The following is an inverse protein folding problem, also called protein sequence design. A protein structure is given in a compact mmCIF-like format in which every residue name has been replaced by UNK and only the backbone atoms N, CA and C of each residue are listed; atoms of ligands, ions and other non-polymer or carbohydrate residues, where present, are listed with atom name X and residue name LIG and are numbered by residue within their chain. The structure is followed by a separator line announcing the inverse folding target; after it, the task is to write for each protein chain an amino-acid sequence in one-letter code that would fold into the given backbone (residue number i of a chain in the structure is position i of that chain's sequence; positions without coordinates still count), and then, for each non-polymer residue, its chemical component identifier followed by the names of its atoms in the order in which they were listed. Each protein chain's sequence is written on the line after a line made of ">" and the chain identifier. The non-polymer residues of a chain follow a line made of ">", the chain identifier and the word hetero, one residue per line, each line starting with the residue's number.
data_IF_128552938070
#
_entry.id   IF_128552938070
#
_cell.length_a   1.000
_cell.length_b   1.000
_cell.length_c   1.000
_cell.angle_alpha   90.00
_cell.angle_beta   90.00
_cell.angle_gamma   90.00
#
_symmetry.space_group_name_H-M   'P 1'
#
loop_
_entity.id
_entity.type
_entity.pdbx_description
1 polymer ?
#
# COMPACT_ATOMS: atom_id res chain seq x y z
N UNK A 1 21.27 4.34 -5.10
CA UNK A 1 22.45 3.72 -4.49
C UNK A 1 22.35 2.31 -3.87
N UNK A 2 23.00 1.31 -4.56
CA UNK A 2 23.11 -0.21 -4.23
C UNK A 2 23.41 -0.41 -2.92
N UNK A 3 22.59 -0.97 -2.00
CA UNK A 3 22.08 -2.05 -0.93
C UNK A 3 23.37 -3.05 -0.66
N UNK A 4 23.88 -2.62 0.50
CA UNK A 4 25.13 -3.53 0.40
C UNK A 4 24.39 -4.78 0.79
N UNK A 5 24.95 -5.97 0.66
CA UNK A 5 24.92 -7.58 1.18
C UNK A 5 24.00 -7.55 2.58
N UNK A 6 24.36 -7.00 3.37
CA UNK A 6 23.70 -7.54 4.79
C UNK A 6 23.01 -6.43 4.85
N UNK A 7 22.59 -5.29 4.05
CA UNK A 7 21.07 -4.17 4.16
C UNK A 7 20.28 -5.16 3.82
N UNK A 8 20.68 -5.82 2.36
CA UNK A 8 19.35 -6.50 2.06
C UNK A 8 18.70 -7.96 2.95
N UNK A 9 19.91 -8.33 3.33
CA UNK A 9 19.37 -9.62 4.48
C UNK A 9 18.68 -9.23 5.48
N UNK A 10 18.81 -8.41 6.29
CA UNK A 10 18.39 -7.06 7.05
C UNK A 10 16.75 -7.34 6.97
N UNK A 11 16.83 -6.42 5.55
CA UNK A 11 15.38 -6.29 5.01
C UNK A 11 14.64 -7.72 4.72
N UNK A 12 14.96 -8.54 3.86
CA UNK A 12 14.41 -10.04 3.82
C UNK A 12 14.25 -10.24 5.53
N UNK A 13 14.56 -10.92 6.18
CA UNK A 13 14.49 -11.10 7.25
C UNK A 13 13.42 -10.69 7.90
N UNK A 14 13.37 -8.77 8.01
CA UNK A 14 12.12 -8.76 8.49
C UNK A 14 10.81 -9.31 7.13
N UNK A 15 10.74 -9.44 6.05
CA UNK A 15 9.94 -10.10 5.38
C UNK A 15 9.34 -11.22 5.40
N UNK A 16 10.85 -12.12 5.96
CA UNK A 16 10.51 -13.76 6.27
C UNK A 16 9.87 -13.75 7.98
N UNK A 17 9.61 -13.11 8.75
CA UNK A 17 9.68 -12.94 10.31
C UNK A 17 8.37 -12.86 10.09
N UNK A 18 7.68 -11.96 9.62
CA UNK A 18 5.98 -11.71 9.33
C UNK A 18 5.48 -12.90 8.39
N UNK A 19 6.18 -13.17 7.55
CA UNK A 19 5.22 -14.54 6.69
C UNK A 19 5.33 -15.63 7.35
N UNK A 20 6.61 -16.03 8.25
CA UNK A 20 6.04 -17.25 8.94
C UNK A 20 5.60 -16.87 10.34
N UNK A 21 5.88 -16.09 10.65
CA UNK A 21 5.58 -16.34 12.48
C UNK A 21 5.14 -14.48 12.85
N UNK A 22 4.71 -13.78 12.31
CA UNK A 22 3.54 -12.49 12.48
C UNK A 22 4.49 -11.56 12.68
N UNK A 23 3.65 -10.38 12.48
CA UNK A 23 4.90 -8.77 12.57
C UNK A 23 4.93 -8.30 14.11
N UNK A 24 4.25 -9.50 15.03
CA UNK A 24 4.27 -9.01 16.15
C UNK A 24 5.09 -9.43 16.93
N UNK A 25 6.21 -10.53 16.54
CA UNK A 25 7.78 -11.21 16.40
C UNK A 25 8.50 -10.28 16.33
N UNK A 26 8.67 -9.06 15.21
CA UNK A 26 9.17 -8.26 14.84
C UNK A 26 10.08 -7.87 15.95
N UNK A 27 11.57 -7.66 16.47
CA UNK A 27 12.36 -7.34 16.78
C UNK A 27 14.16 -7.39 16.67
N UNK A 28 14.78 -6.47 17.28
CA UNK A 28 16.18 -6.39 16.61
C UNK A 28 16.72 -7.50 17.09
N UNK A 29 16.62 -8.55 18.22
CA UNK A 29 17.10 -9.32 18.01
C UNK A 29 17.20 -10.85 17.00
N UNK A 30 15.69 -10.83 16.90
CA UNK A 30 14.95 -11.78 16.08
C UNK A 30 15.40 -11.49 14.56
N UNK A 31 15.51 -10.47 14.07
CA UNK A 31 16.15 -9.66 13.15
C UNK A 31 17.34 -10.47 12.38
N UNK A 32 18.31 -9.91 13.81
CA UNK A 32 19.70 -10.23 14.02
C UNK A 32 19.64 -11.68 13.65
N UNK A 33 19.28 -12.66 14.21
CA UNK A 33 19.55 -14.00 14.17
C UNK A 33 18.58 -14.35 13.37
N UNK A 34 17.86 -14.04 12.18
CA UNK A 34 16.98 -14.21 10.94
C UNK A 34 18.16 -14.21 10.26
N UNK A 35 18.56 -12.65 10.10
CA UNK A 35 19.22 -12.35 9.20
C UNK A 35 20.83 -13.18 9.12
N UNK A 36 21.36 -13.56 10.23
CA UNK A 36 22.58 -14.02 10.41
C UNK A 36 23.36 -13.53 10.32
N UNK A 37 23.21 -12.18 11.41
CA UNK A 37 24.51 -11.05 11.63
C UNK A 37 24.34 -10.62 13.34
N UNK A 38 25.51 -9.69 13.20
CA UNK A 38 25.21 -9.01 14.37
C UNK A 38 23.96 -7.44 14.47
N UNK A 39 23.58 -7.63 15.85
CA UNK A 39 22.05 -6.63 15.67
C UNK A 39 23.20 -5.01 15.78
N UNK A 40 24.44 -5.00 16.10
CA UNK A 40 25.14 -3.77 15.87
C UNK A 40 25.10 -2.93 14.48
N UNK A 41 24.84 -4.05 13.33
CA UNK A 41 25.07 -3.90 11.68
C UNK A 41 23.74 -2.97 12.01
N UNK A 42 22.20 -3.37 12.52
CA UNK A 42 20.44 -2.80 12.37
C UNK A 42 21.04 -1.06 12.98
N UNK A 43 21.40 -0.89 14.31
CA UNK A 43 22.04 0.24 14.52
C UNK A 43 23.01 0.87 13.67
N UNK A 44 23.81 0.40 13.30
CA UNK A 44 24.75 0.59 12.52
C UNK A 44 24.30 1.74 10.61
N UNK A 45 23.16 0.59 10.24
CA UNK A 45 23.11 0.86 8.81
C UNK A 45 21.72 1.21 8.56
N UNK A 46 20.83 1.44 10.09
CA UNK A 46 19.27 1.92 10.02
C UNK A 46 18.93 2.75 11.13
N UNK A 47 20.23 3.39 12.20
CA UNK A 47 20.14 3.83 13.15
C UNK A 47 19.20 3.16 14.45
N UNK A 48 18.42 2.09 14.14
CA UNK A 48 17.45 0.85 14.99
C UNK A 48 16.68 0.37 14.26
N UNK A 49 15.66 -0.13 14.87
CA UNK A 49 14.53 -0.59 14.18
C UNK A 49 13.63 -0.28 13.69
N UNK A 50 13.25 1.07 14.05
CA UNK A 50 12.16 1.97 13.55
C UNK A 50 12.57 2.57 12.03
N UNK A 51 14.38 2.61 11.76
CA UNK A 51 15.23 2.98 10.73
C UNK A 51 15.01 1.87 9.51
N UNK A 52 14.69 1.00 10.41
CA UNK A 52 15.32 -0.42 9.59
C UNK A 52 13.85 -0.90 9.18
N UNK A 53 12.71 -1.05 9.95
CA UNK A 53 10.99 -0.72 9.13
C UNK A 53 10.93 0.13 8.35
N UNK A 54 11.15 1.30 8.25
CA UNK A 54 11.11 2.29 7.51
C UNK A 54 11.82 2.00 6.20
N UNK A 55 13.10 1.40 6.40
CA UNK A 55 13.70 1.13 5.10
C UNK A 55 12.97 -0.21 4.22
N UNK A 56 12.63 -0.66 5.33
CA UNK A 56 11.63 -2.11 4.46
C UNK A 56 10.57 -1.83 4.08
N UNK A 57 9.42 -0.98 4.76
CA UNK A 57 8.36 -0.58 4.37
C UNK A 57 8.35 0.21 2.30
N UNK A 58 9.46 1.27 2.30
CA UNK A 58 10.28 1.63 1.44
C UNK A 58 10.14 0.69 0.06
N UNK A 59 10.96 0.32 0.53
CA UNK A 59 11.07 -1.51 -0.58
C UNK A 59 9.26 -1.97 -0.70
N UNK A 60 8.99 -2.76 0.15
CA UNK A 60 7.90 -3.68 -0.27
C UNK A 60 6.77 -2.79 0.10
N UNK A 61 6.26 -1.75 0.32
CA UNK A 61 5.04 -1.06 0.36
C UNK A 61 4.73 -1.08 -0.88
N UNK A 62 3.38 -0.80 -0.83
CA UNK A 62 1.97 -0.95 -2.92
C UNK A 62 2.59 0.89 -2.82
N UNK A 63 2.48 1.61 -1.53
CA UNK A 63 2.98 2.90 -2.80
C UNK A 63 3.88 3.34 -2.70
N UNK A 64 5.43 2.86 -2.37
CA UNK A 64 6.39 2.70 -2.87
C UNK A 64 6.57 2.40 -4.17
N UNK A 65 5.82 1.37 -4.45
CA UNK A 65 6.19 0.28 -5.44
C UNK A 65 5.40 0.91 -6.41
N UNK A 66 4.03 1.76 -6.29
CA UNK A 66 3.07 2.16 -7.10
C UNK A 66 3.36 4.09 -7.43
N UNK A 67 4.63 4.69 -6.56
CA UNK A 67 5.32 6.16 -7.13
C UNK A 67 6.30 5.38 -8.11
N UNK A 68 6.76 4.69 -7.65
CA UNK A 68 7.96 4.25 -8.77
C UNK A 68 7.08 3.88 -10.36
N UNK A 69 6.50 2.84 -10.12
CA UNK A 69 5.73 2.39 -11.43
C UNK A 69 5.07 3.37 -12.23
N UNK A 70 3.67 4.35 -11.47
CA UNK A 70 3.26 4.87 -11.97
C UNK A 70 3.74 6.59 -12.13
N UNK A 71 4.87 7.25 -11.57
CA UNK A 71 5.43 8.52 -11.55
C UNK A 71 4.98 8.53 -13.35
N UNK A 72 5.96 8.14 -14.02
CA UNK A 72 5.81 8.16 -15.37
C UNK A 72 4.26 8.85 -16.10
N UNK A 73 3.08 7.96 -15.45
CA UNK A 73 1.83 8.11 -16.10
C UNK A 73 1.10 9.30 -15.12
N UNK A 74 1.95 9.60 -14.21
CA UNK A 74 0.69 10.30 -13.39
C UNK A 74 1.42 11.81 -14.01
N UNK A 75 3.06 11.99 -14.70
CA UNK A 75 3.43 13.11 -15.22
C UNK A 75 2.90 13.18 -16.57
N UNK A 76 2.22 12.35 -16.76
CA UNK A 76 1.06 12.64 -18.25
C UNK A 76 0.53 12.75 -18.21
N UNK A 77 -0.78 13.04 -16.85
CA UNK A 77 -1.59 13.30 -16.44
C UNK A 77 -2.57 14.19 -17.52
N UNK A 78 -3.47 14.09 -18.15
CA UNK A 78 -4.67 14.67 -18.37
C UNK A 78 -6.40 14.56 -17.79
N UNK A 79 -6.72 15.25 -17.81
CA UNK A 79 -8.25 15.69 -17.51
C UNK A 79 -8.80 14.08 -18.43
N UNK A 80 -8.54 13.55 -19.68
CA UNK A 80 -9.03 13.07 -20.97
C UNK A 80 -8.28 11.21 -20.37
N UNK A 81 -7.46 11.35 -19.51
CA UNK A 81 -6.58 9.96 -19.29
C UNK A 81 -6.50 9.90 -17.64
N UNK A 82 -7.05 10.62 -16.72
CA UNK A 82 -7.06 10.45 -15.14
C UNK A 82 -8.08 9.42 -14.43
N UNK A 83 -9.09 9.23 -15.15
CA UNK A 83 -9.66 8.19 -14.88
C UNK A 83 -9.51 6.76 -15.30
N UNK A 84 -8.91 6.67 -16.28
CA UNK A 84 -7.65 5.12 -16.39
C UNK A 84 -6.78 5.17 -15.52
N UNK A 85 -5.81 6.09 -15.47
CA UNK A 85 -4.88 5.93 -14.91
C UNK A 85 -5.47 5.72 -13.16
N UNK A 86 -6.17 6.13 -12.67
CA UNK A 86 -6.57 6.01 -11.13
C UNK A 86 -7.69 4.51 -10.75
N UNK A 87 -8.41 4.50 -12.05
CA UNK A 87 -8.46 2.70 -12.36
C UNK A 87 -7.30 1.64 -12.04
N UNK A 88 -6.61 2.18 -12.91
CA UNK A 88 -5.03 1.24 -13.14
C UNK A 88 -4.50 1.36 -11.75
N UNK A 89 -4.29 2.42 -10.85
CA UNK A 89 -3.58 2.06 -9.53
C UNK A 89 -4.55 1.70 -8.69
N UNK A 90 -5.50 1.68 -8.41
CA UNK A 90 -6.46 0.98 -7.93
C UNK A 90 -6.60 -0.48 -7.59
N UNK A 91 -7.07 -0.93 -8.96
CA UNK A 91 -7.21 -2.04 -9.62
C UNK A 91 -5.67 -2.93 -9.23
N UNK A 92 -4.78 -2.53 -9.16
CA UNK A 92 -3.30 -2.96 -9.10
C UNK A 92 -3.40 -2.54 -7.11
N UNK A 93 -3.56 -1.71 -6.85
CA UNK A 93 -3.45 -1.79 -5.18
C UNK A 93 -4.66 -3.14 -4.77
N UNK A 94 -6.02 -3.61 -5.48
CA UNK A 94 -6.88 -4.43 -4.67
C UNK A 94 -5.90 -6.00 -5.09
N UNK A 95 -5.30 -6.23 -6.60
CA UNK A 95 -4.43 -7.07 -6.35
C UNK A 95 -3.15 -7.93 -5.86
N UNK A 96 -2.65 -6.71 -5.75
CA UNK A 96 -1.05 -6.40 -4.82
C UNK A 96 -1.71 -7.09 -3.13
N UNK A 97 -2.13 -6.26 -2.54
CA UNK A 97 -3.24 -6.69 -1.30
C UNK A 97 -3.93 -7.64 -1.52
N UNK A 98 -4.40 -8.06 -2.08
CA UNK A 98 -5.24 -9.41 -2.41
C UNK A 98 -3.95 -10.91 -2.16
N UNK A 99 -2.92 -10.49 -3.65
CA UNK A 99 -1.91 -11.81 -3.25
C UNK A 99 -1.05 -11.91 -2.36
N UNK A 100 -0.42 -10.73 -1.43
CA UNK A 100 0.68 -10.39 -0.31
C UNK A 100 -0.16 -10.95 0.88
N UNK A 101 0.44 -11.98 1.42
CA UNK A 101 -0.01 -11.95 2.75
C UNK A 101 0.82 -11.18 3.32
N UNK A 102 1.87 -10.70 3.28
CA UNK A 102 2.62 -9.98 3.83
C UNK A 102 2.22 -8.52 3.99
N UNK A 103 1.25 -7.78 2.98
CA UNK A 103 0.79 -6.68 2.93
C UNK A 103 -0.54 -6.80 3.94
N UNK A 104 -1.15 -7.65 3.94
CA UNK A 104 -2.28 -8.11 4.39
C UNK A 104 -2.06 -8.47 6.15
N UNK A 105 -0.65 -8.96 6.73
CA UNK A 105 -0.32 -8.90 7.85
C UNK A 105 0.04 -7.50 8.50
N UNK A 106 0.75 -6.35 7.43
CA UNK A 106 1.06 -4.97 7.72
C UNK A 106 -0.06 -4.42 8.40
N UNK A 107 -0.82 -4.52 7.47
CA UNK A 107 -2.19 -3.66 7.61
C UNK A 107 -3.10 -4.14 8.58
N UNK A 108 -3.30 -5.49 9.64
CA UNK A 108 -3.85 -5.89 10.43
C UNK A 108 -3.30 -5.45 11.54
N UNK A 109 -1.92 -5.31 11.83
CA UNK A 109 -0.98 -4.96 12.40
C UNK A 109 -0.83 -3.40 12.61
N UNK A 110 -1.29 -2.95 11.81
CA UNK A 110 -1.65 -0.97 11.60
C UNK A 110 -2.29 -0.80 12.53
N UNK A 111 -3.69 -1.58 12.36
CA UNK A 111 -4.97 -1.54 13.19
C UNK A 111 -4.56 -1.75 14.58
N UNK A 112 -3.93 -2.74 14.67
CA UNK A 112 -3.65 -2.79 16.24
C UNK A 112 -2.83 -1.77 17.44
N UNK A 113 -2.85 -0.48 16.58
CA UNK A 113 -2.30 0.93 16.73
C UNK A 113 -1.00 1.19 17.76
N UNK A 114 0.10 -0.14 17.62
CA UNK A 114 1.61 -0.21 18.04
C UNK A 114 2.61 0.79 17.83
N UNK A 115 3.43 1.40 18.58
CA UNK A 115 4.05 2.52 18.56
C UNK A 115 5.09 1.68 17.48
N UNK A 116 5.70 1.39 17.13
CA UNK A 116 6.62 1.01 16.03
C UNK A 116 6.36 1.03 14.40
N UNK A 117 4.82 0.87 14.59
CA UNK A 117 4.12 1.26 13.34
C UNK A 117 3.96 2.95 12.44
N UNK A 118 4.36 3.43 13.41
CA UNK A 118 3.98 5.24 12.77
C UNK A 118 5.23 5.42 11.67
N UNK A 119 6.03 4.45 11.56
CA UNK A 119 7.55 5.10 10.77
C UNK A 119 6.92 4.50 9.62
N UNK A 120 6.13 3.24 9.27
CA UNK A 120 6.36 3.00 7.91
C UNK A 120 4.76 3.87 7.49
N UNK A 121 3.77 3.88 8.66
CA UNK A 121 2.94 4.87 7.88
C UNK A 121 3.08 6.11 7.75
N UNK A 122 4.47 6.72 7.96
CA UNK A 122 4.32 7.80 7.68
C UNK A 122 5.23 7.88 6.38
N UNK A 123 5.70 6.68 6.14
CA UNK A 123 6.44 6.61 4.54
C UNK A 123 5.45 6.49 3.49
N UNK A 124 4.14 5.50 4.32
CA UNK A 124 3.35 5.65 3.42
C UNK A 124 2.51 6.87 2.98
N UNK A 125 1.62 7.78 4.00
CA UNK A 125 1.37 8.77 3.58
C UNK A 125 2.16 10.04 3.24
N UNK A 126 3.31 9.80 3.35
CA UNK A 126 4.40 10.76 2.11
C UNK A 126 4.13 10.45 0.89
N UNK A 127 4.47 8.93 0.65
CA UNK A 127 3.76 8.81 -0.45
C UNK A 127 3.15 9.17 -1.37
N UNK A 128 2.06 8.65 -0.71
CA UNK A 128 0.52 8.99 -1.09
C UNK A 128 0.11 10.21 -1.35
N UNK A 129 0.56 10.94 -0.41
CA UNK A 129 0.83 12.77 -0.38
C UNK A 129 1.07 13.44 -1.80
N UNK A 130 2.36 12.04 -2.00
CA UNK A 130 3.46 12.74 -3.15
C UNK A 130 2.39 12.25 -4.82
N UNK A 131 1.45 11.61 -4.67
CA UNK A 131 1.18 11.28 -5.89
C UNK A 131 0.06 12.15 -5.85
N UNK A 132 -0.84 12.37 -4.87
CA UNK A 132 -2.00 13.35 -4.93
C UNK A 132 -1.50 15.18 -5.07
N UNK A 133 -0.31 15.67 -4.75
CA UNK A 133 0.29 16.71 -5.24
C UNK A 133 0.62 16.65 -6.10
N UNK A 134 1.11 15.42 -7.11
CA UNK A 134 1.15 15.82 -8.87
C UNK A 134 0.24 15.75 -9.41
N UNK A 135 -1.09 14.65 -9.11
CA UNK A 135 -2.57 15.16 -9.39
C UNK A 135 -2.67 16.75 -9.27
N UNK A 136 -2.89 16.97 -8.75
CA UNK A 136 -3.32 18.43 -8.06
C UNK A 136 -2.55 19.46 -9.04
N UNK A 137 -1.44 19.78 -9.02
CA UNK A 137 -0.64 20.52 -9.84
C UNK A 137 -1.11 20.15 -11.23
N UNK A 138 -1.42 18.96 -11.74
CA UNK A 138 -1.74 18.79 -13.28
C UNK A 138 -3.49 19.06 -13.69
N UNK A 139 -4.30 18.78 -12.59
CA UNK A 139 -5.85 18.88 -12.81
C UNK A 139 -6.07 20.53 -12.16
N UNK A 140 -5.58 21.19 -11.43
CA UNK A 140 -6.17 21.99 -10.74
C UNK A 140 -7.06 21.98 -9.60
N UNK A 141 -8.09 22.75 -9.63
CA UNK A 141 -9.27 22.50 -8.56
C UNK A 141 -9.95 21.52 -9.19
N UNK A 142 -10.36 21.07 -10.40
CA UNK A 142 -10.88 20.17 -11.15
C UNK A 142 -10.91 18.94 -10.31
N UNK A 143 -10.03 18.44 -9.17
CA UNK A 143 -9.77 17.22 -8.59
C UNK A 143 -10.00 17.34 -6.84
N UNK A 144 -10.56 18.47 -6.46
CA UNK A 144 -10.75 19.04 -4.89
C UNK A 144 -11.80 17.86 -4.27
N UNK A 145 -12.17 17.23 -4.89
CA UNK A 145 -12.74 15.97 -3.93
C UNK A 145 -12.51 14.23 -4.45
N UNK A 146 -11.20 14.64 -5.58
CA UNK A 146 -10.47 13.15 -5.57
C UNK A 146 -10.43 12.28 -4.59
N UNK A 147 -9.72 12.74 -3.85
CA UNK A 147 -9.16 12.76 -2.89
C UNK A 147 -9.92 11.61 -1.62
N UNK A 148 -11.02 12.27 -1.57
CA UNK A 148 -11.86 11.72 -0.48
C UNK A 148 -12.51 10.32 -1.34
N UNK A 149 -13.30 10.56 -2.39
CA UNK A 149 -13.44 9.07 -3.04
C UNK A 149 -12.64 8.23 -3.33
N UNK A 150 -11.25 8.66 -3.91
CA UNK A 150 -10.13 7.56 -3.60
C UNK A 150 -9.66 6.53 -2.25
N UNK A 151 -9.81 7.53 -1.48
CA UNK A 151 -9.77 7.56 -0.07
C UNK A 151 -11.15 6.47 0.57
N UNK A 152 -12.24 6.60 0.26
CA UNK A 152 -13.22 5.79 0.43
C UNK A 152 -13.02 4.11 -0.19
N UNK A 153 -12.82 4.03 -1.95
CA UNK A 153 -12.25 3.06 -1.98
C UNK A 153 -11.10 2.32 -1.94
N UNK A 154 -9.97 2.88 -1.20
CA UNK A 154 -9.23 2.57 -1.03
C UNK A 154 -9.30 1.69 0.59
N UNK A 155 -10.19 2.78 1.42
CA UNK A 155 -10.59 1.71 2.69
C UNK A 155 -11.77 0.53 2.29
N UNK A 156 -12.64 1.00 1.70
CA UNK A 156 -13.68 -0.14 1.02
C UNK A 156 -12.49 -1.68 0.58
N UNK A 157 -11.49 -1.36 -0.08
CA UNK A 157 -10.27 -2.33 -0.70
C UNK A 157 -9.82 -3.22 0.69
N UNK A 158 -9.24 -2.44 1.52
CA UNK A 158 -8.74 -3.00 2.55
C UNK A 158 -9.26 -4.06 3.16
N UNK A 159 -10.34 -3.32 3.50
CA UNK A 159 -11.79 -3.64 4.68
C UNK A 159 -11.83 -5.08 3.97
N UNK A 160 -12.35 -5.12 2.64
CA UNK A 160 -12.59 -6.60 1.91
C UNK A 160 -11.64 -7.48 1.67
N UNK A 161 -10.68 -7.09 1.87
CA UNK A 161 -9.35 -7.90 1.73
C UNK A 161 -9.21 -8.53 3.31
N UNK A 162 -8.87 -7.76 3.83
CA UNK A 162 -8.68 -8.04 5.58
C UNK A 162 -9.70 -8.86 6.26
N UNK A 163 -10.85 -8.84 5.63
CA UNK A 163 -11.99 -8.68 6.54
C UNK A 163 -12.47 -10.94 5.70
N UNK A 164 -12.09 -10.73 4.41
CA UNK A 164 -12.23 -11.71 3.55
C UNK A 164 -10.85 -13.31 4.08
N UNK A 165 -10.10 -13.14 4.72
CA UNK A 165 -8.71 -13.42 5.42
C UNK A 165 -9.51 -14.48 6.42
N UNK A 166 -10.58 -14.00 6.91
CA UNK A 166 -11.05 -15.01 8.17
C UNK A 166 -12.61 -15.13 7.66
N UNK A 167 -13.33 -14.75 6.83
CA UNK A 167 -14.82 -14.88 6.76
C UNK A 167 -15.00 -14.62 5.02
N UNK A 168 -15.26 -15.66 4.25
CA UNK A 168 -15.84 -16.02 2.92
C UNK A 168 -16.73 -15.09 2.29
N UNK A 169 -17.88 -14.55 3.34
CA UNK A 169 -18.83 -14.10 3.11
C UNK A 169 -18.76 -12.58 3.84
N UNK A 170 -19.24 -11.98 3.04
CA UNK A 170 -19.68 -10.25 2.81
C UNK A 170 -20.61 -9.83 2.70
N UNK A 171 -21.63 -9.36 3.45
CA UNK A 171 -22.90 -8.68 3.11
C UNK A 171 -23.68 -9.31 1.71
N UNK A 172 -23.89 -10.38 2.16
CA UNK A 172 -23.99 -11.90 0.86
C UNK A 172 -23.11 -11.92 -0.33
N UNK A 173 -22.26 -11.29 -0.12
CA UNK A 173 -21.44 -11.81 -1.53
C UNK A 173 -20.23 -12.53 -1.00
N UNK A 174 -20.11 -13.81 -1.98
CA UNK A 174 -19.04 -14.81 -1.52
C UNK A 174 -18.10 -14.26 -2.36
N UNK A 175 -17.01 -13.98 -1.15
CA UNK A 175 -15.43 -14.07 -1.78
C UNK A 175 -14.59 -14.92 -2.04
N UNK A 176 -15.04 -16.43 -1.85
CA UNK A 176 -14.45 -17.63 -2.15
C UNK A 176 -14.18 -17.74 -3.73
N UNK A 177 -15.47 -17.28 -4.34
CA UNK A 177 -15.83 -17.48 -5.68
C UNK A 177 -14.75 -16.07 -6.12
N UNK A 178 -14.41 -16.32 -7.53
CA UNK A 178 -13.49 -15.69 -8.50
C UNK A 178 -14.25 -14.71 -8.59
N UNK A 179 -15.54 -15.03 -9.53
CA UNK A 179 -16.25 -14.08 -10.14
C UNK A 179 -16.51 -12.78 -8.98
N UNK A 180 -16.57 -13.24 -7.92
CA UNK A 180 -16.52 -11.57 -6.41
C UNK A 180 -15.95 -10.66 -6.65
N UNK A 181 -14.88 -11.31 -7.15
CA UNK A 181 -13.73 -10.40 -7.16
C UNK A 181 -13.63 -9.39 -8.61
N UNK A 182 -14.13 -10.08 -9.79
CA UNK A 182 -14.06 -9.33 -10.88
C UNK A 182 -15.54 -8.59 -10.81
N UNK A 183 -16.69 -9.26 -10.00
CA UNK A 183 -17.56 -7.87 -9.86
C UNK A 183 -16.75 -6.92 -9.01
N UNK A 184 -16.56 -7.43 -8.35
CA UNK A 184 -15.75 -5.49 -7.29
C UNK A 184 -14.96 -4.88 -8.45
N UNK A 185 -14.06 -5.53 -8.98
CA UNK A 185 -13.24 -4.98 -10.32
C UNK A 185 -13.72 -3.70 -10.98
N UNK A 186 -15.07 -4.28 -11.23
CA UNK A 186 -16.11 -3.52 -12.28
C UNK A 186 -16.52 -2.43 -11.83
N UNK A 187 -17.29 -2.70 -10.48
CA UNK A 187 -17.86 -1.99 -9.40
C UNK A 187 -16.83 -0.70 -9.08
N UNK A 188 -15.65 -1.02 -8.32
CA UNK A 188 -14.90 -0.04 -8.48
C UNK A 188 -14.89 1.11 -9.63
N UNK A 189 -14.41 0.59 -11.26
CA UNK A 189 -14.02 1.08 -12.42
C UNK A 189 -16.10 1.86 -12.87
N UNK A 190 -16.73 1.51 -12.35
CA UNK A 190 -18.10 2.22 -12.86
C UNK A 190 -17.86 3.07 -11.90
N UNK A 191 -17.28 2.70 -10.69
CA UNK A 191 -17.84 4.31 -9.81
C UNK A 191 -16.58 5.22 -9.80
N UNK A 192 -15.52 4.90 -10.46
CA UNK A 192 -14.64 6.03 -10.96
C UNK A 192 -15.35 6.58 -12.21
N UNK A 193 -15.96 6.01 -12.97
CA UNK A 193 -16.37 6.56 -13.68
C UNK A 193 -17.49 7.42 -13.68
N UNK A 194 -18.53 7.28 -12.56
CA UNK A 194 -19.66 8.02 -12.21
C UNK A 194 -19.43 9.46 -11.54
N UNK A 195 -17.70 9.19 -10.93
CA UNK A 195 -17.49 10.63 -9.61
C UNK A 195 -16.90 11.51 -10.20
N UNK A 196 -15.92 10.84 -11.19
CA UNK A 196 -14.68 11.26 -11.89
C UNK A 196 -15.61 11.74 -13.14
N UNK A 197 -16.73 11.45 -13.67
CA UNK A 197 -17.62 11.66 -14.63
C UNK A 197 -18.22 12.97 -14.31
N UNK A 198 -18.61 13.16 -13.13
CA UNK A 198 -19.53 14.50 -12.33
C UNK A 198 -18.69 15.65 -12.40
N UNK A 199 -17.44 15.16 -11.70
CA UNK A 199 -16.56 16.52 -11.39
C UNK A 199 -16.64 17.44 -13.27
N UNK A 200 -16.68 17.01 -14.39
CA UNK A 200 -16.62 17.94 -15.45
C UNK A 200 -17.94 18.89 -15.70
N UNK A 201 -18.95 18.93 -14.69
CA UNK A 201 -20.27 19.04 -14.66
C UNK A 201 -20.60 20.43 -13.80
N UNK A 202 -19.44 20.89 -13.19
CA UNK A 202 -18.87 21.84 -11.59
C UNK A 202 -17.91 22.98 -12.24
N UNK A 203 -17.54 23.12 -13.93
CA UNK A 203 -16.62 24.59 -14.46
C UNK A 203 -17.91 25.20 -14.87
#
# INVERSE_FOLDING_TARGET
>A
MKLKETEKRLLEAVSKIIEEESFTQIGINRIAKKAQCDKVLIYRYFGGLDGLLAAWAKQYDFYSFAYSEFAGQIAQVTTANLKDIIKTILLKQLEYLKDSHLMQELYVWELSGKSSFRTIQAEREKNGHKLQLELEKRLGKTCHNCNFYITVIIAAINYIILFTRQYNMFNGIDFSQPEAWEELKNIISDYIDTFLGTVHNFV
#
